data_IF_492908990196
#
_entry.id   IF_492908990196
#
_cell.length_a   1.000
_cell.length_b   1.000
_cell.length_c   1.000
_cell.angle_alpha   90.00
_cell.angle_beta   90.00
_cell.angle_gamma   90.00
#
_symmetry.space_group_name_H-M   'P 1'
#
loop_
_entity.id
_entity.type
_entity.pdbx_description
1 polymer ?
#
# COMPACT_ATOMS: atom_id res chain seq x y z
N UNK A 1 23.43 -18.15 -21.85
CA UNK A 1 22.50 -18.06 -22.47
C UNK A 1 21.86 -17.30 -20.93
N UNK A 2 22.23 -16.20 -20.71
CA UNK A 2 21.20 -15.61 -19.40
C UNK A 2 20.97 -14.36 -19.84
N UNK A 3 20.18 -13.86 -21.20
CA UNK A 3 19.24 -12.52 -21.26
C UNK A 3 17.78 -12.55 -21.19
N UNK A 4 16.87 -13.73 -20.48
CA UNK A 4 15.98 -13.71 -20.47
C UNK A 4 15.47 -13.79 -19.30
N UNK A 5 16.37 -13.83 -18.40
CA UNK A 5 16.36 -13.94 -17.19
C UNK A 5 16.25 -12.19 -16.25
N UNK A 6 16.70 -11.41 -16.91
CA UNK A 6 16.62 -9.87 -16.83
C UNK A 6 15.16 -9.05 -17.17
N UNK A 7 14.88 -9.56 -18.37
CA UNK A 7 13.37 -8.73 -19.13
C UNK A 7 12.33 -9.26 -18.47
N UNK A 8 12.19 -10.66 -17.65
CA UNK A 8 11.52 -10.88 -16.74
C UNK A 8 11.28 -10.38 -15.05
N UNK A 9 12.67 -9.79 -14.55
CA UNK A 9 12.73 -9.39 -13.83
C UNK A 9 12.43 -7.58 -13.69
N UNK A 10 13.00 -7.10 -14.70
CA UNK A 10 12.48 -5.63 -15.22
C UNK A 10 11.03 -5.66 -15.56
N UNK A 11 10.26 -6.47 -16.12
CA UNK A 11 9.13 -6.48 -15.74
C UNK A 11 8.83 -6.52 -14.72
N UNK A 12 8.52 -7.46 -14.11
CA UNK A 12 8.31 -7.42 -12.56
C UNK A 12 8.27 -6.28 -12.05
N UNK A 13 9.88 -5.71 -11.99
CA UNK A 13 9.75 -4.65 -11.06
C UNK A 13 9.20 -3.30 -11.55
N UNK A 14 8.73 -3.61 -12.61
CA UNK A 14 7.83 -2.12 -13.60
C UNK A 14 6.34 -1.92 -12.65
N UNK A 15 5.76 -3.52 -12.55
CA UNK A 15 4.53 -3.85 -12.77
C UNK A 15 4.62 -3.81 -10.93
N UNK A 16 5.62 -3.76 -10.04
CA UNK A 16 5.12 -3.80 -8.61
C UNK A 16 5.19 -2.28 -8.34
N UNK A 17 6.34 -1.41 -8.87
CA UNK A 17 6.61 0.06 -9.20
C UNK A 17 5.01 0.50 -9.33
N UNK A 18 4.29 -0.09 -10.46
CA UNK A 18 3.62 0.93 -10.76
C UNK A 18 2.42 0.42 -10.04
N UNK A 19 1.47 -0.97 -8.81
CA UNK A 19 1.32 -1.23 -7.88
C UNK A 19 0.94 0.02 -6.60
N UNK A 20 2.73 0.01 -6.82
CA UNK A 20 3.14 0.59 -5.21
C UNK A 20 2.54 2.21 -5.86
N UNK A 21 3.31 2.47 -6.23
CA UNK A 21 2.59 3.99 -7.13
C UNK A 21 1.35 4.26 -7.26
N UNK A 22 0.43 3.36 -7.57
CA UNK A 22 -0.76 3.68 -7.83
C UNK A 22 -1.32 3.46 -6.74
N UNK A 23 -1.13 3.16 -5.54
CA UNK A 23 -1.84 2.83 -4.42
C UNK A 23 -1.33 4.40 -3.54
N UNK A 24 -0.36 4.54 -3.58
CA UNK A 24 0.54 6.03 -3.14
C UNK A 24 -0.46 6.94 -3.61
N UNK A 25 -1.10 6.53 -4.91
CA UNK A 25 -1.59 8.05 -5.45
C UNK A 25 -3.39 8.20 -5.31
N UNK A 26 -3.59 6.72 -5.19
CA UNK A 26 -5.34 6.58 -4.48
C UNK A 26 -5.42 7.14 -3.29
N UNK A 27 -4.34 6.74 -2.12
CA UNK A 27 -4.67 7.32 -0.88
C UNK A 27 -4.35 8.62 -0.88
N UNK A 28 -3.45 9.22 -1.63
CA UNK A 28 -3.16 10.94 -1.74
C UNK A 28 -4.27 11.40 -2.07
N UNK A 29 -4.83 10.91 -3.28
CA UNK A 29 -5.82 12.01 -3.98
C UNK A 29 -7.40 11.45 -3.27
N UNK A 30 -7.26 10.31 -2.61
CA UNK A 30 -8.29 10.03 -1.27
C UNK A 30 -8.23 11.78 -0.49
N UNK A 31 -7.15 11.85 0.26
CA UNK A 31 -6.66 12.62 1.07
C UNK A 31 -7.11 13.84 0.80
N UNK A 32 -6.75 14.45 -0.55
CA UNK A 32 -6.84 16.05 -0.91
C UNK A 32 -8.91 16.25 -1.17
N UNK A 33 -9.18 15.06 -1.60
CA UNK A 33 -10.04 14.66 -2.51
C UNK A 33 -11.66 14.82 -1.33
N UNK A 34 -12.68 15.55 -2.28
CA UNK A 34 -14.30 14.87 -1.28
C UNK A 34 -14.74 14.09 -0.04
N UNK A 35 -15.26 13.95 1.08
CA UNK A 35 -15.67 12.98 1.22
C UNK A 35 -15.58 11.27 1.36
N UNK A 36 -16.67 11.61 -0.16
CA UNK A 36 -16.90 9.72 -0.95
C UNK A 36 -15.37 9.44 -1.86
N UNK A 37 -14.55 10.16 -1.72
CA UNK A 37 -13.37 9.48 -2.63
C UNK A 37 -12.56 9.12 -1.46
N UNK A 38 -12.72 9.23 -0.49
CA UNK A 38 -11.78 8.37 0.91
C UNK A 38 -12.05 6.89 1.16
N UNK A 39 -13.53 6.46 0.40
CA UNK A 39 -14.00 4.97 -0.21
C UNK A 39 -12.86 4.23 -1.19
N UNK A 40 -11.72 5.09 -2.10
CA UNK A 40 -11.68 4.31 -2.86
C UNK A 40 -9.99 4.34 -2.42
N UNK A 41 -9.30 5.00 -1.42
CA UNK A 41 -8.21 5.04 -0.85
C UNK A 41 -8.40 3.32 0.59
N UNK A 42 -9.65 3.01 0.73
CA UNK A 42 -9.45 2.02 1.92
C UNK A 42 -9.16 0.74 1.46
N UNK A 43 -9.12 0.82 0.58
CA UNK A 43 -8.59 -0.93 0.31
C UNK A 43 -7.40 -1.00 -0.19
N UNK A 44 -5.92 0.03 -0.46
CA UNK A 44 -4.87 0.86 -0.45
C UNK A 44 -4.56 0.77 1.02
N UNK A 45 -5.45 1.44 1.99
CA UNK A 45 -4.83 1.41 2.94
C UNK A 45 -4.73 0.13 3.98
N UNK A 46 -5.59 -0.51 3.67
CA UNK A 46 -5.83 -2.54 4.27
C UNK A 46 -4.23 -2.63 3.61
N UNK A 47 -4.20 -2.68 2.03
CA UNK A 47 -3.22 -3.54 1.55
C UNK A 47 -1.90 -2.85 2.36
N UNK A 48 -1.68 -1.74 2.51
CA UNK A 48 -0.69 -0.68 2.94
C UNK A 48 0.07 -1.86 4.76
N UNK A 49 -1.08 -1.60 5.41
CA UNK A 49 -1.37 -1.97 6.68
C UNK A 49 -1.53 -3.22 6.98
N UNK A 50 -1.86 -4.40 6.28
CA UNK A 50 -1.76 -5.64 5.80
C UNK A 50 -0.11 -6.40 6.35
N UNK A 51 -0.26 -7.62 7.18
CA UNK A 51 0.63 -8.09 7.34
C UNK A 51 0.80 -9.54 6.50
N UNK A 52 0.28 -9.36 5.40
CA UNK A 52 -0.30 -10.76 4.58
C UNK A 52 1.40 -11.19 3.91
N UNK A 53 1.57 -12.40 3.63
CA UNK A 53 2.70 -12.62 2.17
C UNK A 53 2.41 -13.59 1.65
N UNK A 54 1.35 -14.12 1.93
CA UNK A 54 0.98 -15.25 1.14
C UNK A 54 0.87 -15.11 -0.53
N UNK A 55 0.27 -13.81 -0.59
CA UNK A 55 0.73 -13.82 -2.04
C UNK A 55 1.77 -12.67 -2.66
N UNK A 56 1.63 -13.04 -4.06
CA UNK A 56 3.39 -12.18 -4.87
C UNK A 56 2.88 -10.64 -4.60
N UNK A 57 2.01 -10.04 -4.75
CA UNK A 57 2.06 -8.63 -4.64
C UNK A 57 1.26 -8.10 -3.47
N UNK A 58 1.74 -8.75 -2.05
CA UNK A 58 1.59 -8.28 -0.78
C UNK A 58 2.28 -6.81 -0.49
N UNK A 59 1.92 -6.35 0.03
CA UNK A 59 2.05 -5.28 0.26
C UNK A 59 3.81 -5.22 0.58
N UNK A 60 4.63 -6.35 1.91
CA UNK A 60 5.45 -6.77 2.47
C UNK A 60 6.40 -7.89 0.95
N UNK A 61 5.94 -8.05 0.32
CA UNK A 61 6.29 -8.74 -0.93
C UNK A 61 6.96 -7.63 -2.05
N UNK A 62 6.15 -6.81 -2.29
CA UNK A 62 6.23 -6.01 -3.48
C UNK A 62 7.32 -4.84 -2.72
N UNK A 63 7.14 -4.32 -1.82
CA UNK A 63 8.89 -3.50 -1.01
C UNK A 63 9.21 -4.48 -0.69
N UNK A 64 9.84 -5.65 -0.21
CA UNK A 64 10.75 -6.91 -0.43
C UNK A 64 11.69 -6.93 -1.81
N UNK A 65 11.19 -6.76 -3.32
CA UNK A 65 11.40 -7.34 -4.04
C UNK A 65 11.61 -6.27 -5.17
N UNK A 66 11.18 -5.28 -3.87
CA UNK A 66 11.54 -3.31 -4.43
C UNK A 66 12.98 -3.19 -4.21
N UNK A 67 12.84 -3.87 -2.75
CA UNK A 67 14.19 -3.37 -1.77
C UNK A 67 13.81 -2.17 -1.12
N UNK A 68 12.55 -1.75 -0.54
CA UNK A 68 11.92 -0.31 -0.40
C UNK A 68 11.96 -1.06 1.31
N UNK A 69 12.10 -0.35 2.47
CA UNK A 69 11.42 -0.20 3.86
C UNK A 69 10.20 -0.03 4.03
N UNK A 70 9.29 -1.35 4.19
CA UNK A 70 7.88 -1.01 4.46
C UNK A 70 7.96 -0.42 5.08
N UNK A 71 8.10 -0.11 6.73
CA UNK A 71 8.01 0.80 7.49
C UNK A 71 7.82 2.07 7.64
N UNK A 72 9.31 2.25 6.42
CA UNK A 72 9.47 3.93 6.12
C UNK A 72 8.41 3.87 5.49
N UNK A 73 7.63 3.54 4.24
CA UNK A 73 6.47 3.55 3.63
C UNK A 73 5.29 3.67 4.52
N UNK A 74 5.28 3.05 5.05
CA UNK A 74 4.09 3.03 6.36
C UNK A 74 3.83 4.22 7.05
N UNK A 75 4.94 4.52 7.51
CA UNK A 75 5.36 6.33 7.87
C UNK A 75 4.95 7.63 7.23
N UNK A 76 5.49 6.82 5.96
CA UNK A 76 5.17 8.38 5.25
C UNK A 76 3.74 8.55 5.27
N UNK A 77 2.42 7.76 4.86
CA UNK A 77 1.37 7.18 4.90
C UNK A 77 0.48 8.01 6.10
N UNK A 78 0.84 7.60 7.11
CA UNK A 78 0.97 7.90 8.66
C UNK A 78 1.18 9.35 8.58
N UNK A 79 2.01 9.85 7.89
CA UNK A 79 2.15 11.28 7.95
C UNK A 79 1.35 12.00 7.03
N UNK A 80 1.20 11.55 5.97
CA UNK A 80 0.03 12.11 5.16
C UNK A 80 -1.43 12.59 5.86
N UNK A 81 -1.77 11.11 6.25
CA UNK A 81 -3.02 11.37 6.82
C UNK A 81 -3.01 12.20 8.43
N UNK A 82 -2.01 12.22 8.66
CA UNK A 82 -2.18 13.25 9.84
C UNK A 82 -1.94 14.62 9.39
N UNK A 83 -2.07 15.18 8.52
CA UNK A 83 -1.41 16.47 7.86
C UNK A 83 -2.72 16.83 7.39
N UNK A 84 -4.06 15.78 7.25
CA UNK A 84 -5.34 15.96 6.56
C UNK A 84 -6.08 16.73 7.36
N UNK A 85 -7.07 18.13 7.48
CA UNK A 85 -7.63 18.47 8.30
C UNK A 85 -8.81 17.83 8.36
N UNK A 86 -8.68 17.52 10.10
CA UNK A 86 -8.84 16.68 10.84
C UNK A 86 -10.60 16.52 10.63
N UNK A 87 -10.76 15.45 10.72
CA UNK A 87 -11.25 14.04 10.95
C UNK A 87 -12.72 13.01 10.14
N UNK A 88 -11.71 13.12 8.80
CA UNK A 88 -12.74 11.56 7.49
C UNK A 88 -11.77 10.60 8.02
N UNK A 89 -10.65 10.51 8.03
CA UNK A 89 -9.93 9.15 7.98
C UNK A 89 -10.04 7.89 9.54
N UNK A 90 -9.80 8.73 10.41
CA UNK A 90 -10.10 8.27 11.98
C UNK A 90 -10.84 7.15 12.03
N UNK A 91 -11.66 7.04 11.56
CA UNK A 91 -12.58 5.61 11.77
C UNK A 91 -12.28 4.35 10.23
N UNK A 92 -11.46 5.03 9.16
CA UNK A 92 -11.19 4.14 8.07
C UNK A 92 -9.84 3.61 8.88
N UNK A 93 -8.85 4.10 9.31
CA UNK A 93 -7.31 3.74 9.83
C UNK A 93 -7.62 2.80 10.78
N UNK A 94 -8.64 3.16 11.83
CA UNK A 94 -9.29 1.92 13.09
C UNK A 94 -9.46 0.48 12.51
N UNK A 95 -10.29 0.68 11.35
CA UNK A 95 -10.93 -0.24 10.78
C UNK A 95 -9.52 -1.29 9.84
N UNK A 96 -8.53 -0.34 8.99
CA UNK A 96 -7.45 -1.12 8.90
C UNK A 96 -6.73 -1.25 9.04
N UNK A 97 -6.55 -1.65 11.00
CA UNK A 97 -5.37 -2.58 11.36
C UNK A 97 -5.97 -3.78 11.65
N UNK A 98 -5.19 -4.67 11.35
CA UNK A 98 -5.41 -6.21 11.14
C UNK A 98 -6.02 -6.39 12.06
N UNK A 99 -7.34 -6.76 12.66
CA UNK A 99 -7.67 -8.03 13.70
C UNK A 99 -7.00 -9.33 13.04
N UNK A 100 -5.95 -9.22 13.66
CA UNK A 100 -5.84 -11.56 14.09
C UNK A 100 -6.95 -12.14 14.26
N UNK A 101 -7.26 -12.28 12.95
CA UNK A 101 -8.17 -14.11 12.86
C UNK A 101 -7.45 -14.95 12.35
N UNK A 102 -6.27 -15.48 13.00
CA UNK A 102 -5.81 -16.74 13.14
C UNK A 102 -7.09 -17.94 13.58
N UNK A 103 -7.85 -18.33 12.77
CA UNK A 103 -8.82 -19.10 12.20
C UNK A 103 -8.80 -19.57 11.20
N UNK A 104 -8.39 -20.70 10.63
CA UNK A 104 -8.61 -21.84 10.57
C UNK A 104 -7.41 -22.45 9.18
#
# INVERSE_FOLDING_TARGET
>A
MSGANNSRADAERRLFMAVLEDAIRLIRKGLEGPAYCVRFAQADLDWIFSEDRDWPCSFLNVCGFLGIDSEWVRGQVLKDIRNEPAKRWSALLRAAQPSKLHLM
#
